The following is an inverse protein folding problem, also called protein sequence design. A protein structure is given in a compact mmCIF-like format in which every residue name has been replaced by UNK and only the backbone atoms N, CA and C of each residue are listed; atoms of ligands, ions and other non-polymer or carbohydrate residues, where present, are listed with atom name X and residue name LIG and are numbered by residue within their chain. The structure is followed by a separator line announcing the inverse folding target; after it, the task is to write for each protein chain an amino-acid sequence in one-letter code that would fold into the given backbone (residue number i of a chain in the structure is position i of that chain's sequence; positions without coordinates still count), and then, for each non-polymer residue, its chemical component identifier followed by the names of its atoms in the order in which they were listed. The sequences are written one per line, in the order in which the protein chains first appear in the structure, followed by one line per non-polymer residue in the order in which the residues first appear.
data_IF_403007126168
#
_entry.id   IF_403007126168
#
_cell.length_a   1.000
_cell.length_b   1.000
_cell.length_c   1.000
_cell.angle_alpha   90.00
_cell.angle_beta   90.00
_cell.angle_gamma   90.00
#
_symmetry.space_group_name_H-M   'P 1'
#
loop_
_entity.id
_entity.type
_entity.pdbx_description
1 polymer ?
#
# COMPACT_ATOMS: atom_id res chain seq x y z
N UNK A 1 -4.92 -8.57 18.94
CA UNK A 1 -5.04 -7.64 17.61
C UNK A 1 -6.39 -7.01 17.45
N UNK A 2 -6.72 -5.93 17.01
CA UNK A 2 -8.16 -5.35 16.56
C UNK A 2 -8.18 -4.30 15.26
N UNK A 3 -8.76 -5.00 14.03
CA UNK A 3 -9.19 -4.24 12.98
C UNK A 3 -9.71 -3.02 12.79
N UNK A 4 -9.27 -1.94 12.63
CA UNK A 4 -9.67 -0.40 12.91
C UNK A 4 -10.10 -0.28 11.11
N UNK A 5 -9.54 -0.56 10.07
CA UNK A 5 -9.98 -0.34 8.63
C UNK A 5 -9.38 -1.02 7.72
N UNK A 6 -10.21 -0.94 6.84
CA UNK A 6 -9.46 -1.77 5.17
C UNK A 6 -9.56 -1.08 4.21
N UNK A 7 -8.41 -0.65 3.95
CA UNK A 7 -8.22 0.58 2.76
C UNK A 7 -8.03 -0.53 1.36
N UNK A 8 -8.77 -0.06 0.75
CA UNK A 8 -8.52 -0.41 -1.12
C UNK A 8 -7.37 -0.20 -1.37
N UNK A 9 -6.47 -1.55 -2.04
CA UNK A 9 -5.41 -0.84 -2.67
C UNK A 9 -5.19 -0.19 -4.32
N UNK A 10 -4.43 0.38 -4.64
CA UNK A 10 -4.63 0.94 -6.40
C UNK A 10 -3.28 1.01 -6.77
N UNK A 11 -2.65 0.76 -7.65
CA UNK A 11 -1.40 1.06 -8.66
C UNK A 11 -1.42 2.97 -8.57
N UNK A 12 0.46 3.09 -7.99
CA UNK A 12 0.87 4.16 -8.33
C UNK A 12 1.37 4.19 -9.52
N UNK A 13 0.64 5.25 -10.25
CA UNK A 13 1.48 5.30 -11.90
C UNK A 13 1.88 6.76 -12.10
N UNK A 14 2.73 7.45 -13.26
CA UNK A 14 2.43 8.70 -13.64
C UNK A 14 1.30 9.20 -14.13
N UNK A 15 0.70 10.51 -14.39
CA UNK A 15 -0.42 10.86 -14.40
C UNK A 15 -0.71 10.45 -15.78
N UNK A 16 0.59 10.71 -16.79
CA UNK A 16 0.94 10.62 -17.88
C UNK A 16 0.59 9.58 -18.94
N UNK A 17 1.02 7.81 -17.65
CA UNK A 17 0.35 6.50 -18.24
C UNK A 17 -0.92 6.47 -18.88
N UNK A 18 -1.06 5.46 -19.89
CA UNK A 18 -2.27 5.54 -20.18
C UNK A 18 -3.04 4.73 -19.47
N UNK A 19 -2.36 3.58 -18.96
CA UNK A 19 -3.09 2.89 -17.52
C UNK A 19 -4.17 3.77 -16.37
N UNK A 20 -3.13 5.54 -16.32
CA UNK A 20 -3.88 6.43 -15.14
C UNK A 20 -5.06 6.58 -15.53
N UNK A 21 -5.83 6.43 -17.10
CA UNK A 21 -7.29 6.75 -17.19
C UNK A 21 -8.80 5.64 -16.77
N UNK A 22 -7.93 4.79 -16.17
CA UNK A 22 -8.57 3.05 -16.17
C UNK A 22 -9.03 3.71 -14.69
N UNK A 23 -10.59 3.00 -15.16
CA UNK A 23 -11.17 3.10 -13.87
C UNK A 23 -10.82 2.14 -12.48
N UNK A 24 -10.63 1.21 -12.84
CA UNK A 24 -9.75 0.01 -12.55
C UNK A 24 -8.86 -0.96 -12.98
N UNK A 25 -8.00 -1.72 -12.29
CA UNK A 25 -7.05 -2.50 -12.97
C UNK A 25 -7.28 -4.10 -12.47
N UNK A 26 -6.56 -4.70 -12.77
CA UNK A 26 -5.91 -6.54 -12.62
C UNK A 26 -4.36 -6.27 -12.14
N UNK A 27 -4.16 -7.20 -10.79
CA UNK A 27 -2.64 -7.01 -11.42
C UNK A 27 -2.16 -8.14 -12.50
N UNK A 28 -2.91 -8.50 -12.89
CA UNK A 28 -2.48 -9.81 -14.40
C UNK A 28 -2.25 -8.21 -15.47
N UNK A 29 -2.61 -7.00 -15.75
CA UNK A 29 -2.51 -6.15 -16.07
C UNK A 29 -1.15 -5.40 -16.11
N UNK A 30 -0.23 -5.84 -15.08
CA UNK A 30 0.75 -5.22 -14.30
C UNK A 30 2.26 -5.88 -14.81
N UNK A 31 2.17 -7.39 -15.47
CA UNK A 31 2.41 -8.01 -15.24
C UNK A 31 4.24 -7.60 -16.03
N UNK A 32 3.91 -7.14 -16.90
CA UNK A 32 5.03 -6.49 -18.37
C UNK A 32 5.78 -4.90 -17.93
N UNK A 33 5.05 -4.92 -16.42
CA UNK A 33 5.53 -3.10 -15.57
C UNK A 33 6.65 -3.37 -15.28
N UNK A 34 7.38 -2.21 -15.17
CA UNK A 34 8.67 -2.37 -14.47
C UNK A 34 8.79 -1.77 -12.16
N UNK A 35 8.99 -2.65 -11.91
CA UNK A 35 8.35 -2.33 -10.41
C UNK A 35 9.59 -1.73 -9.24
N UNK A 36 9.69 -1.96 -8.38
CA UNK A 36 10.50 -1.46 -7.27
C UNK A 36 10.60 -2.69 -6.33
N UNK A 37 11.92 -3.24 -5.66
CA UNK A 37 12.26 -3.76 -5.18
C UNK A 37 12.60 -3.71 -3.69
N UNK A 38 12.11 -4.34 -2.15
CA UNK A 38 12.15 -3.97 -1.36
C UNK A 38 13.42 -3.96 -0.57
N UNK A 39 14.05 -3.56 0.24
CA UNK A 39 15.72 -3.71 0.69
C UNK A 39 15.66 -5.33 1.46
N UNK A 40 16.89 -5.47 1.59
CA UNK A 40 17.46 -7.24 1.68
C UNK A 40 17.02 -7.17 3.37
N UNK A 41 15.94 -8.75 3.83
CA UNK A 41 15.39 -8.71 5.47
C UNK A 41 13.87 -7.96 5.64
N UNK A 42 13.77 -7.24 4.54
CA UNK A 42 11.69 -6.75 4.82
C UNK A 42 11.26 -8.22 4.94
N UNK A 43 10.02 -8.12 5.33
CA UNK A 43 9.69 -9.16 5.98
C UNK A 43 9.00 -10.04 4.42
N UNK A 44 8.94 -11.46 3.96
CA UNK A 44 8.35 -11.79 2.90
C UNK A 44 7.08 -11.37 2.46
N UNK A 45 5.98 -12.02 3.46
CA UNK A 45 4.44 -11.43 3.46
C UNK A 45 4.30 -10.54 2.94
N UNK A 46 4.86 -9.67 3.69
CA UNK A 46 4.99 -7.93 3.46
C UNK A 46 5.39 -7.80 1.96
N UNK A 47 6.83 -8.01 1.73
CA UNK A 47 7.07 -7.77 0.20
C UNK A 47 6.56 -8.75 -0.74
N UNK A 48 5.63 -9.88 -0.33
CA UNK A 48 4.74 -10.46 -1.80
C UNK A 48 3.59 -9.80 -1.64
N UNK A 49 2.85 -9.14 -0.63
CA UNK A 49 1.84 -8.13 -0.54
C UNK A 49 2.04 -7.20 -1.70
N UNK A 50 3.12 -6.20 -1.33
CA UNK A 50 3.02 -4.70 -1.72
C UNK A 50 3.51 -4.98 -3.03
N UNK A 51 4.48 -6.23 -3.59
CA UNK A 51 4.68 -6.66 -4.85
C UNK A 51 3.30 -7.42 -5.69
N UNK A 52 2.67 -7.37 -5.25
CA UNK A 52 0.90 -7.95 -5.90
C UNK A 52 1.69 -9.62 -6.01
N UNK A 53 1.94 -10.55 -5.39
CA UNK A 53 1.97 -11.76 -4.87
C UNK A 53 3.07 -12.17 -5.76
N UNK A 54 4.16 -11.43 -6.05
CA UNK A 54 5.14 -12.15 -7.09
C UNK A 54 6.56 -11.80 -7.05
N UNK A 55 7.54 -12.32 -7.59
CA UNK A 55 9.22 -11.89 -7.25
C UNK A 55 9.09 -10.40 -8.41
N UNK A 56 9.94 -9.47 -7.93
CA UNK A 56 10.19 -7.87 -8.75
C UNK A 56 11.31 -7.79 -9.10
N UNK A 57 11.88 -7.22 -10.14
CA UNK A 57 12.96 -6.86 -10.54
C UNK A 57 12.45 -4.94 -10.58
N UNK A 58 13.94 -4.32 -10.56
CA UNK A 58 14.31 -2.78 -10.44
C UNK A 58 14.61 -2.38 -9.19
N UNK A 59 14.71 -0.90 -8.99
CA UNK A 59 15.21 0.20 -8.10
C UNK A 59 14.46 -0.22 -6.93
N UNK A 60 15.68 -0.86 -5.25
CA UNK A 60 15.39 -1.07 -4.03
C UNK A 60 15.05 0.23 -3.85
N UNK A 61 13.50 0.28 -3.08
CA UNK A 61 13.07 1.92 -2.56
C UNK A 61 13.03 1.45 -0.93
N UNK A 62 12.87 2.29 0.08
CA UNK A 62 12.94 1.90 1.66
C UNK A 62 12.33 2.87 1.59
N UNK A 63 11.67 3.93 1.20
CA UNK A 63 10.84 4.73 1.83
C UNK A 63 9.48 4.89 0.90
N UNK A 64 8.24 5.42 1.09
CA UNK A 64 7.03 5.95 0.33
C UNK A 64 7.68 6.60 -0.63
N UNK A 65 8.54 7.96 -0.34
CA UNK A 65 9.41 8.93 -1.20
C UNK A 65 9.58 8.75 -2.51
N UNK A 66 10.62 7.29 -1.77
CA UNK A 66 11.94 6.82 -2.72
C UNK A 66 10.62 6.37 -3.74
N UNK A 67 9.43 5.29 -3.41
CA UNK A 67 8.48 4.81 -4.13
C UNK A 67 7.81 5.74 -5.41
N UNK A 68 7.54 7.15 -4.68
CA UNK A 68 7.10 7.88 -5.96
C UNK A 68 8.34 8.94 -6.56
N UNK A 69 9.19 9.13 -6.32
CA UNK A 69 10.31 9.42 -7.20
C UNK A 69 10.71 8.20 -8.59
N UNK A 70 10.77 6.85 -7.56
CA UNK A 70 11.10 6.18 -8.65
C UNK A 70 9.44 5.59 -10.31
N UNK A 71 8.84 5.78 -9.50
CA UNK A 71 7.26 6.09 -10.36
C UNK A 71 7.28 7.47 -11.44
N UNK A 72 7.75 8.29 -10.72
CA UNK A 72 8.09 9.46 -11.60
C UNK A 72 9.44 9.65 -12.54
N UNK A 73 9.94 8.88 -12.17
CA UNK A 73 11.72 9.22 -13.06
C UNK A 73 11.80 7.83 -13.84
N UNK A 74 11.34 6.75 -13.46
CA UNK A 74 11.53 5.57 -14.03
C UNK A 74 10.59 5.04 -14.11
N UNK A 75 9.41 5.39 -14.73
CA UNK A 75 8.37 4.87 -14.73
C UNK A 75 8.05 3.21 -14.51
N UNK A 76 8.66 3.12 -13.27
CA UNK A 76 7.90 1.76 -12.29
C UNK A 76 6.93 2.04 -12.04
N UNK A 77 6.00 0.74 -11.70
CA UNK A 77 4.54 0.96 -10.94
C UNK A 77 5.08 0.73 -9.38
N UNK A 78 3.99 1.27 -8.60
CA UNK A 78 3.92 0.46 -6.86
C UNK A 78 2.77 0.48 -6.58
N UNK A 79 2.52 -0.25 -5.31
CA UNK A 79 1.06 -0.33 -4.39
C UNK A 79 1.55 0.50 -3.46
N UNK A 80 -0.44 1.29 -3.33
CA UNK A 80 -0.28 2.09 -2.07
C UNK A 80 -2.03 2.06 -1.84
N UNK A 81 -2.11 1.81 -0.66
CA UNK A 81 -3.32 2.16 0.29
C UNK A 81 -4.29 3.38 -0.97
N UNK A 82 -5.25 3.03 -1.24
CA UNK A 82 -6.15 4.31 -1.59
C UNK A 82 -6.81 5.57 -0.85
N UNK A 83 -7.42 6.84 -1.01
CA UNK A 83 -7.29 7.54 -0.34
C UNK A 83 -6.55 8.29 0.16
N UNK A 84 -5.10 8.71 0.01
CA UNK A 84 -3.98 9.38 -0.01
C UNK A 84 -3.58 10.56 -0.98
N UNK A 85 -3.98 11.76 -0.71
CA UNK A 85 -3.11 12.29 -1.91
C UNK A 85 -2.01 12.48 -2.49
N UNK A 86 -1.63 12.63 -3.69
CA UNK A 86 -0.33 12.32 -4.41
C UNK A 86 -0.18 13.73 -5.35
N UNK A 87 0.95 13.93 -5.60
CA UNK A 87 1.28 14.68 -6.39
C UNK A 87 0.74 15.12 -7.33
N UNK A 88 0.36 15.88 -8.21
CA UNK A 88 -0.48 16.24 -9.65
C UNK A 88 -0.07 15.45 -10.61
N UNK A 89 1.27 15.01 -10.74
CA UNK A 89 1.93 14.20 -12.01
C UNK A 89 2.05 12.71 -11.06
N UNK A 90 1.32 12.32 -10.84
CA UNK A 90 1.59 10.55 -10.31
C UNK A 90 -0.34 10.93 -10.20
N UNK A 91 -0.75 9.43 -10.70
CA UNK A 91 -1.78 8.95 -10.33
C UNK A 91 -2.19 7.58 -9.98
N UNK A 92 -3.33 7.41 -8.69
CA UNK A 92 -3.85 6.03 -8.01
C UNK A 92 -4.50 5.46 -8.89
N UNK A 93 -4.67 4.49 -9.61
CA UNK A 93 -5.90 3.58 -9.63
C UNK A 93 -5.99 2.65 -9.19
N UNK A 94 -7.22 2.20 -8.67
CA UNK A 94 -7.60 1.07 -7.99
C UNK A 94 -7.56 -0.96 -8.89
N UNK A 95 -6.96 -1.36 -7.53
CA UNK A 95 -6.55 -3.04 -8.37
C UNK A 95 -8.18 -3.68 -7.55
N UNK A 96 -8.70 -4.18 -8.67
CA UNK A 96 -10.26 -4.79 -8.52
C UNK A 96 -9.77 -6.39 -7.75
N UNK A 97 -8.51 -7.12 -7.90
CA UNK A 97 -8.24 -8.49 -7.68
C UNK A 97 -7.08 -8.51 -6.30
N UNK A 98 -7.29 -7.79 -5.95
CA UNK A 98 -6.02 -7.52 -4.91
C UNK A 98 -7.22 -7.28 -3.33
N UNK A 99 -6.58 -7.87 -2.36
CA UNK A 99 -7.21 -8.08 -1.00
C UNK A 99 -6.88 -6.68 -0.48
N UNK A 100 -7.76 -6.07 0.32
CA UNK A 100 -7.91 -4.37 0.90
C UNK A 100 -6.40 -4.73 2.00
N UNK A 101 -5.72 -3.60 1.87
CA UNK A 101 -4.67 -3.41 3.45
C UNK A 101 -5.69 -2.94 4.84
N UNK A 102 -5.17 -3.50 5.79
CA UNK A 102 -5.67 -3.27 7.65
C UNK A 102 -4.97 -2.69 7.76
N UNK A 103 -5.91 -1.77 8.47
CA UNK A 103 -5.37 -1.02 9.78
C UNK A 103 -5.56 -1.56 10.90
N UNK A 104 -4.76 -1.74 11.55
CA UNK A 104 -5.14 -2.73 13.01
C UNK A 104 -4.41 -2.18 14.38
N UNK A 105 -5.08 -2.25 14.93
CA UNK A 105 -4.07 -1.66 16.57
C UNK A 105 -4.21 -3.08 17.11
N UNK A 106 -2.80 -2.84 17.36
CA UNK A 106 -2.10 -4.06 18.49
C UNK A 106 -1.52 -3.89 19.87
N UNK A 107 -2.03 -4.60 21.19
CA UNK A 107 -1.08 -4.34 21.82
C UNK A 107 -0.26 -5.58 23.01
N UNK A 108 0.40 -5.90 23.77
CA UNK A 108 0.48 -7.31 24.03
C UNK A 108 -0.46 -7.53 25.18
N UNK A 109 -1.02 -9.02 24.97
CA UNK A 109 -1.84 -9.02 25.84
C UNK A 109 -2.00 -9.43 27.10
N UNK A 110 -0.53 -9.30 27.85
CA UNK A 110 -0.68 -9.56 29.00
C UNK A 110 -0.85 -8.00 29.86
N UNK A 111 -0.74 -6.60 29.23
CA UNK A 111 -0.11 -5.89 28.94
C UNK A 111 -2.08 -5.07 29.87
N UNK A 112 -2.28 -4.88 31.14
CA UNK A 112 -3.08 -4.19 32.01
C UNK A 112 -3.28 -2.56 31.94
N UNK A 113 -2.00 -1.67 31.45
CA UNK A 113 -2.19 -0.43 31.27
C UNK A 113 -3.57 0.20 31.45
N UNK A 114 -4.53 1.03 31.95
CA UNK A 114 -5.95 1.26 31.70
C UNK A 114 -5.63 2.38 30.18
N UNK A 115 -4.54 3.36 30.18
CA UNK A 115 -4.68 3.94 29.02
C UNK A 115 -4.57 3.18 27.75
N UNK A 116 -3.74 2.09 27.27
CA UNK A 116 -3.54 0.99 26.32
C UNK A 116 -5.42 0.27 26.00
N UNK A 117 -5.91 0.63 27.10
CA UNK A 117 -7.12 0.07 27.10
C UNK A 117 -7.95 1.01 26.58
N UNK A 118 -7.99 2.05 27.08
CA UNK A 118 -8.94 3.60 26.43
C UNK A 118 -8.54 3.90 25.30
N UNK A 119 -6.91 4.00 24.55
CA UNK A 119 -6.68 3.84 23.18
C UNK A 119 -7.44 3.20 22.50
N UNK A 120 -7.50 1.94 22.87
CA UNK A 120 -7.71 0.85 21.93
C UNK A 120 -9.32 0.76 21.68
N UNK A 121 -10.12 1.29 22.85
CA UNK A 121 -11.35 1.61 22.90
C UNK A 121 -11.14 2.86 21.71
N UNK A 122 -10.83 4.15 22.51
CA UNK A 122 -11.27 5.23 21.44
C UNK A 122 -10.90 4.84 19.46
N UNK A 123 -9.67 4.16 19.61
CA UNK A 123 -9.26 4.61 18.26
C UNK A 123 -10.35 3.31 17.53
N UNK A 124 -11.09 2.56 17.88
CA UNK A 124 -11.87 1.59 17.43
C UNK A 124 -12.92 2.49 17.17
N UNK A 125 -13.89 3.37 17.58
CA UNK A 125 -15.23 4.49 18.08
C UNK A 125 -14.39 5.08 16.89
N UNK A 126 -12.99 5.98 16.34
CA UNK A 126 -12.71 6.76 15.53
C UNK A 126 -12.83 5.69 13.85
N UNK A 127 -12.81 4.76 13.97
CA UNK A 127 -12.91 3.90 12.77
C UNK A 127 -13.88 3.21 12.28
N UNK A 128 -14.84 3.46 13.22
CA UNK A 128 -16.33 3.15 12.83
C UNK A 128 -17.55 3.58 11.89
N UNK A 129 -16.61 4.55 11.33
CA UNK A 129 -17.65 5.76 10.57
C UNK A 129 -16.61 6.22 9.19
#
# INVERSE_FOLDING_TARGET
MRALRADPVGVVLRADDPLARRDGLRLAELRDRRWFQFPRGTDPLWQSYWNGGGPREGPVVRAVQELLQAVLWNGTVGLAPLGHDLPAELAVVPLTDMAPSRVVAVCNEADTNPLIRSFMETATAAYRH
#
